data_IF_134006668490
#
_entry.id   IF_134006668490
#
_cell.length_a   1.000
_cell.length_b   1.000
_cell.length_c   1.000
_cell.angle_alpha   90.00
_cell.angle_beta   90.00
_cell.angle_gamma   90.00
#
_symmetry.space_group_name_H-M   'P 1'
#
loop_
_entity.id
_entity.type
_entity.pdbx_description
1 polymer ?
#
# COMPACT_ATOMS: atom_id res chain seq x y z
N UNK A 1 0.29 7.63 -2.46
CA UNK A 1 0.56 7.58 -0.80
C UNK A 1 -0.69 7.56 -0.56
N UNK A 2 -1.13 5.96 -0.45
CA UNK A 2 -2.74 5.82 0.35
C UNK A 2 -2.54 6.61 1.64
N UNK A 3 -3.71 7.40 1.53
CA UNK A 3 -4.19 8.83 2.43
C UNK A 3 -3.59 8.43 3.50
N UNK A 4 -3.49 9.46 4.52
CA UNK A 4 -2.92 10.17 6.15
C UNK A 4 -1.53 9.57 6.36
N UNK A 5 -1.26 10.73 6.61
CA UNK A 5 0.15 10.62 7.22
C UNK A 5 0.80 10.46 8.19
N UNK A 6 -0.54 10.72 9.24
CA UNK A 6 -0.80 10.60 10.95
C UNK A 6 -0.53 8.67 11.68
N UNK A 7 -0.86 7.64 10.46
CA UNK A 7 -0.61 6.76 11.36
C UNK A 7 0.80 6.21 11.15
N UNK A 8 1.30 6.55 9.40
CA UNK A 8 2.74 6.56 9.68
C UNK A 8 3.53 7.40 10.47
N UNK A 9 3.40 8.20 10.88
CA UNK A 9 4.27 8.94 11.62
C UNK A 9 3.85 8.30 13.10
N UNK A 10 3.02 7.92 13.39
CA UNK A 10 2.59 7.02 14.96
C UNK A 10 3.62 5.75 14.97
N UNK A 11 3.17 5.09 13.85
CA UNK A 11 4.05 3.29 14.07
C UNK A 11 5.13 3.73 13.74
N UNK A 12 6.33 4.84 12.88
CA UNK A 12 7.37 5.23 13.03
C UNK A 12 7.58 5.94 14.42
N UNK A 13 7.20 6.68 15.01
CA UNK A 13 7.51 6.92 16.21
C UNK A 13 7.64 5.94 17.50
N UNK A 14 6.93 5.00 17.28
CA UNK A 14 6.61 3.64 18.28
C UNK A 14 7.71 2.36 17.95
N UNK A 15 7.94 2.00 16.68
CA UNK A 15 9.05 1.26 16.18
C UNK A 15 10.44 1.90 15.54
N UNK A 16 10.99 3.01 15.62
CA UNK A 16 11.79 3.84 15.27
C UNK A 16 12.45 3.22 13.65
N UNK A 17 10.87 2.44 12.92
CA UNK A 17 11.22 2.38 11.69
C UNK A 17 11.11 3.52 10.84
N UNK A 18 12.44 4.07 10.03
CA UNK A 18 11.92 5.53 9.66
C UNK A 18 11.11 5.63 8.67
N UNK A 19 10.06 6.53 8.32
CA UNK A 19 9.24 6.75 7.45
C UNK A 19 9.96 7.23 6.06
N UNK A 20 9.43 6.07 5.15
CA UNK A 20 10.02 5.99 3.56
C UNK A 20 8.74 7.13 2.99
N UNK A 21 9.30 8.09 2.22
CA UNK A 21 8.54 8.99 1.18
C UNK A 21 8.65 8.84 -0.15
N UNK A 22 7.90 8.66 -1.17
CA UNK A 22 8.20 8.51 -2.33
C UNK A 22 8.68 6.80 -2.80
N UNK A 23 8.74 6.03 -1.96
CA UNK A 23 8.21 4.12 -2.27
C UNK A 23 7.79 4.15 -3.51
N UNK A 24 6.41 4.85 -3.42
CA UNK A 24 5.25 4.69 -4.40
C UNK A 24 4.53 5.72 -5.06
N UNK A 25 4.54 6.44 -6.29
CA UNK A 25 3.68 7.01 -6.56
C UNK A 25 2.15 6.91 -7.08
N UNK A 26 1.14 8.02 -6.79
CA UNK A 26 -0.26 7.30 -7.61
C UNK A 26 -0.19 8.05 -8.90
N UNK A 27 -0.39 6.86 -9.82
CA UNK A 27 -0.26 7.45 -11.27
C UNK A 27 -1.56 8.34 -11.89
N UNK A 28 -2.82 8.37 -11.26
CA UNK A 28 -4.06 9.25 -11.47
C UNK A 28 -4.89 9.58 -9.86
N UNK A 29 -5.23 10.34 -10.47
CA UNK A 29 -6.19 11.20 -9.69
C UNK A 29 -7.74 10.98 -9.35
N UNK A 30 -8.00 10.08 -10.17
CA UNK A 30 -9.19 9.61 -11.05
C UNK A 30 -9.99 9.34 -9.69
N UNK A 31 -11.06 10.26 -9.41
CA UNK A 31 -11.94 10.46 -8.22
C UNK A 31 -12.33 8.65 -7.79
N UNK A 32 -11.80 8.32 -6.40
CA UNK A 32 -12.72 7.02 -5.84
C UNK A 32 -14.28 6.82 -6.45
N UNK A 33 -14.60 6.52 -7.19
CA UNK A 33 -16.13 5.92 -7.49
C UNK A 33 -16.80 5.21 -6.79
N UNK A 34 -17.37 5.40 -5.95
CA UNK A 34 -18.39 4.74 -4.55
C UNK A 34 -18.71 3.88 -5.37
N UNK A 35 -19.27 3.33 -6.03
CA UNK A 35 -20.36 2.43 -7.00
C UNK A 35 -19.67 1.09 -7.27
N UNK A 36 -18.34 0.60 -7.13
CA UNK A 36 -17.85 -0.06 -7.60
C UNK A 36 -17.47 -1.34 -7.04
N UNK A 37 -17.97 -2.88 -7.71
CA UNK A 37 -18.13 -4.16 -7.50
C UNK A 37 -16.47 -4.30 -6.71
N UNK A 38 -16.94 -5.24 -6.21
CA UNK A 38 -15.09 -6.43 -5.76
C UNK A 38 -14.71 -6.44 -7.41
N UNK A 39 -15.26 -6.72 -8.63
CA UNK A 39 -14.65 -7.25 -9.63
C UNK A 39 -13.90 -5.67 -9.91
N UNK A 40 -14.75 -5.11 -9.79
CA UNK A 40 -14.06 -3.86 -10.57
C UNK A 40 -13.23 -2.71 -9.90
N UNK A 41 -13.10 -3.35 -8.80
CA UNK A 41 -12.13 -2.24 -7.91
C UNK A 41 -10.69 -3.43 -8.26
N UNK A 42 -11.13 -4.52 -8.18
CA UNK A 42 -9.26 -5.31 -8.70
C UNK A 42 -8.87 -4.39 -9.94
N UNK A 43 -9.93 -4.62 -11.07
CA UNK A 43 -9.09 -4.01 -11.97
C UNK A 43 -9.08 -2.16 -12.23
N UNK A 44 -9.85 -1.87 -11.27
CA UNK A 44 -9.35 -0.11 -11.22
C UNK A 44 -8.16 0.33 -10.11
N UNK A 45 -7.70 -1.01 -9.15
CA UNK A 45 -6.52 -0.80 -8.80
C UNK A 45 -5.06 -0.97 -9.23
N UNK A 46 -5.18 -1.96 -10.36
CA UNK A 46 -4.32 -2.61 -10.95
C UNK A 46 -3.91 -1.27 -12.25
N UNK A 47 -2.95 -0.44 -12.07
CA UNK A 47 -2.03 0.91 -12.52
C UNK A 47 -2.78 2.19 -11.86
N UNK A 48 -3.38 2.41 -10.56
CA UNK A 48 -3.56 3.48 -9.45
C UNK A 48 -1.79 3.61 -8.82
N UNK A 49 -1.33 3.02 -8.94
CA UNK A 49 0.37 2.58 -8.49
C UNK A 49 1.05 2.24 -9.00
N UNK A 50 2.34 2.89 -8.91
CA UNK A 50 3.60 3.25 -9.86
C UNK A 50 5.00 3.25 -8.53
N UNK A 51 6.38 2.76 -9.73
CA UNK A 51 7.23 2.83 -8.84
C UNK A 51 7.56 4.05 -8.18
N UNK A 52 8.19 4.48 -6.99
CA UNK A 52 8.70 5.71 -6.70
C UNK A 52 9.96 5.84 -6.93
N UNK A 53 10.59 7.25 -6.48
CA UNK A 53 12.14 7.07 -7.10
C UNK A 53 12.87 6.58 -5.51
N UNK A 54 12.79 6.28 -4.43
CA UNK A 54 13.57 5.96 -3.74
C UNK A 54 14.07 4.54 -3.64
N UNK A 55 15.29 4.43 -3.77
CA UNK A 55 16.15 2.86 -3.37
C UNK A 55 15.71 2.01 -2.54
N UNK A 56 15.15 0.67 -2.56
CA UNK A 56 14.75 0.35 -1.41
C UNK A 56 15.00 -1.24 -1.21
N UNK A 57 15.76 -1.49 -3.03
CA UNK A 57 16.54 -2.76 -2.99
C UNK A 57 17.42 -3.48 -1.82
N UNK A 58 17.27 -4.76 -1.43
CA UNK A 58 17.44 -5.65 -0.60
C UNK A 58 16.89 -5.14 0.97
N UNK A 59 16.16 -4.05 1.06
CA UNK A 59 15.35 -3.34 2.31
C UNK A 59 13.95 -4.09 2.40
N UNK A 60 13.47 -4.69 4.03
CA UNK A 60 12.76 -4.60 4.64
C UNK A 60 11.57 -3.74 4.48
N UNK A 61 10.53 -3.84 3.73
CA UNK A 61 9.54 -3.00 3.61
C UNK A 61 7.85 -3.35 4.64
N UNK A 62 7.49 -1.97 5.86
CA UNK A 62 6.08 -2.03 6.19
C UNK A 62 5.49 -1.41 5.69
N UNK A 63 4.69 -2.07 4.73
CA UNK A 63 3.19 -1.23 4.58
C UNK A 63 2.20 -1.09 5.72
N UNK A 64 1.78 0.51 5.50
CA UNK A 64 0.94 0.58 6.60
C UNK A 64 -0.44 1.26 5.66
N UNK A 65 -1.70 1.24 6.15
CA UNK A 65 -2.55 1.71 5.33
C UNK A 65 -3.97 1.29 6.99
N UNK A 66 -4.99 2.37 6.64
CA UNK A 66 -5.80 2.43 7.58
C UNK A 66 -6.73 1.25 7.82
N UNK A 67 -7.74 0.75 6.47
CA UNK A 67 -8.78 -0.08 6.48
C UNK A 67 -7.91 -1.20 5.06
N UNK A 68 -7.79 -2.19 5.26
CA UNK A 68 -7.96 -3.43 4.25
C UNK A 68 -9.00 -4.25 4.10
N UNK A 69 -9.90 -3.65 2.81
CA UNK A 69 -10.59 -4.03 2.35
C UNK A 69 -10.81 -5.46 1.37
N UNK A 70 -10.84 -5.28 0.08
CA UNK A 70 -10.09 -6.49 -0.74
C UNK A 70 -8.54 -7.03 -0.98
N UNK A 71 -7.90 -6.93 0.38
CA UNK A 71 -6.45 -7.05 -0.42
C UNK A 71 -6.03 -6.14 -1.91
N UNK A 72 -6.72 -5.67 -2.76
CA UNK A 72 -6.35 -5.59 -3.87
C UNK A 72 -5.30 -4.58 -4.01
N UNK A 73 -5.54 -3.43 -3.48
CA UNK A 73 -4.84 -2.43 -3.09
C UNK A 73 -3.31 -2.90 -2.43
N UNK A 74 -3.50 -3.39 -1.91
CA UNK A 74 -2.41 -3.65 -0.58
C UNK A 74 -1.53 -4.73 -1.29
N UNK A 75 -1.88 -5.87 -2.38
CA UNK A 75 -1.14 -6.50 -3.17
C UNK A 75 -0.15 -6.18 -4.18
N UNK A 76 -1.27 -4.60 -5.16
CA UNK A 76 -0.49 -4.25 -6.07
C UNK A 76 0.37 -3.29 -5.42
N UNK A 77 0.62 -2.61 -4.37
CA UNK A 77 1.75 -1.84 -4.12
C UNK A 77 2.62 -3.03 -3.19
N UNK A 78 2.65 -4.29 -3.08
CA UNK A 78 3.68 -4.84 -2.26
C UNK A 78 4.28 -5.65 -3.45
N UNK A 79 3.72 -5.78 -4.67
CA UNK A 79 4.34 -6.47 -6.20
C UNK A 79 4.77 -5.31 -6.87
N UNK A 80 4.58 -3.86 -6.31
CA UNK A 80 5.20 -2.63 -7.18
C UNK A 80 6.56 -2.74 -6.05
N UNK A 81 6.60 -2.61 -5.41
CA UNK A 81 7.45 -2.94 -4.01
C UNK A 81 9.13 -4.23 -3.72
N UNK A 82 8.28 -5.42 -4.30
CA UNK A 82 9.03 -6.14 -4.67
C UNK A 82 9.81 -6.07 -6.31
N UNK A 83 9.14 -5.67 -7.13
CA UNK A 83 9.49 -5.68 -8.32
C UNK A 83 10.95 -4.79 -8.31
N UNK A 84 10.74 -3.39 -7.39
CA UNK A 84 11.35 -2.92 -7.32
C UNK A 84 12.78 -3.06 -5.95
N UNK A 85 12.79 -4.18 -6.04
CA UNK A 85 13.90 -4.83 -5.49
C UNK A 85 13.29 -4.90 -3.69
N UNK A 86 12.85 -5.11 -3.45
CA UNK A 86 12.31 -5.18 -1.59
C UNK A 86 12.73 -6.74 -0.94
N UNK A 87 13.30 -6.72 -0.03
CA UNK A 87 13.67 -8.50 -0.06
C UNK A 87 12.43 -8.84 1.03
N UNK A 88 11.65 -7.73 1.83
CA UNK A 88 10.05 -8.28 2.20
C UNK A 88 9.40 -7.57 2.08
N UNK A 89 7.98 -7.84 2.15
CA UNK A 89 7.06 -6.22 2.55
C UNK A 89 5.77 -7.08 3.41
N UNK A 90 5.79 -6.41 4.35
CA UNK A 90 5.36 -6.84 5.45
C UNK A 90 4.07 -5.43 5.32
N UNK A 91 2.42 -6.17 5.67
CA UNK A 91 1.24 -4.84 5.57
C UNK A 91 0.86 -5.02 6.93
N UNK A 92 0.29 -3.87 7.40
CA UNK A 92 -0.03 -3.70 8.46
C UNK A 92 -1.39 -2.39 8.02
N UNK A 93 -2.74 -3.05 8.94
CA UNK A 93 -3.55 -1.73 8.93
C UNK A 93 -4.61 -1.93 10.54
N UNK A 94 -5.13 -0.97 10.74
CA UNK A 94 -5.98 -0.61 12.08
C UNK A 94 -7.06 -1.78 11.98
N UNK A 95 -7.82 -1.56 10.99
CA UNK A 95 -8.84 -2.58 10.73
C UNK A 95 -8.97 -3.21 9.12
N UNK A 96 -9.43 -4.72 9.02
CA UNK A 96 -9.60 -5.27 8.20
C UNK A 96 -11.10 -5.58 7.93
N UNK A 97 -11.52 -5.80 6.51
CA UNK A 97 -12.70 -7.23 6.77
C UNK A 97 -12.20 -8.52 6.31
N UNK A 98 -13.28 -9.26 7.01
CA UNK A 98 -12.87 -10.63 6.93
C UNK A 98 -12.00 -11.43 6.06
N UNK A 99 -10.74 -11.66 6.36
CA UNK A 99 -9.80 -12.23 5.25
C UNK A 99 -10.41 -13.68 4.73
N UNK A 100 -11.47 -13.52 3.70
CA UNK A 100 -11.65 -14.98 2.98
C UNK A 100 -10.17 -15.63 2.50
N UNK A 101 -9.98 -16.81 3.41
CA UNK A 101 -9.26 -17.90 2.71
C UNK A 101 -9.63 -18.39 1.77
N UNK A 102 -9.01 -17.98 0.20
CA UNK A 102 -8.76 -18.75 -0.81
C UNK A 102 -8.04 -19.60 -0.73
#
# INVERSE_FOLDING_TARGET
MIRRSLLRKTVSAKTGIPVVNDALCKKSDKEEQHNLSREERIKHISGLFGEGKKNIEGKNILLCDDVITTTATVNECARILKDMGAKTVTVTAAATTPLKNT
#
